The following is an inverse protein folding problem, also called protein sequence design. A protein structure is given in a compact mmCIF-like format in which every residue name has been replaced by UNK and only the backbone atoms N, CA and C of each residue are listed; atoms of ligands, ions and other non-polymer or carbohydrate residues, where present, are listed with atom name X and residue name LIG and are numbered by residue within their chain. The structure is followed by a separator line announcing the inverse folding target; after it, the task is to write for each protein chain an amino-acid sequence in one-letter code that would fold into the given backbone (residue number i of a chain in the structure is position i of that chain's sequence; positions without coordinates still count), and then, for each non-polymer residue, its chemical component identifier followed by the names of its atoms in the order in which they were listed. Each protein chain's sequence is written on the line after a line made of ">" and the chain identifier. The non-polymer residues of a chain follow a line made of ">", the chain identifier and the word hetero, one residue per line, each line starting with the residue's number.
data_IF_470885778904
#
_entry.id   IF_470885778904
#
_cell.length_a   1.000
_cell.length_b   1.000
_cell.length_c   1.000
_cell.angle_alpha   90.00
_cell.angle_beta   90.00
_cell.angle_gamma   90.00
#
_symmetry.space_group_name_H-M   'P 1'
#
loop_
_entity.id
_entity.type
_entity.pdbx_description
1 polymer ?
#
# COMPACT_ATOMS: atom_id res chain seq x y z
N UNK A 1 5.18 -17.34 7.47
CA UNK A 1 4.39 -16.35 6.83
C UNK A 1 5.19 -15.10 6.59
N UNK A 2 5.00 -15.13 4.94
CA UNK A 2 5.71 -14.12 4.10
C UNK A 2 5.12 -12.56 3.87
N UNK A 3 5.34 -11.60 4.82
CA UNK A 3 4.27 -10.72 4.84
C UNK A 3 4.83 -9.30 4.01
N UNK A 4 3.88 -8.96 2.73
CA UNK A 4 4.19 -7.81 2.20
C UNK A 4 3.53 -6.15 3.14
N UNK A 5 3.86 -5.28 2.75
CA UNK A 5 3.18 -3.94 3.03
C UNK A 5 2.62 -3.05 2.07
N UNK A 6 1.72 -2.74 1.92
CA UNK A 6 1.42 -1.92 0.66
C UNK A 6 0.86 -0.67 1.82
N UNK A 7 1.20 0.63 1.26
CA UNK A 7 0.95 2.13 2.27
C UNK A 7 -0.03 2.38 0.80
N UNK A 8 -1.05 3.05 0.69
CA UNK A 8 -1.95 3.41 0.05
C UNK A 8 -2.03 5.47 0.23
N UNK A 9 -1.46 6.67 0.02
CA UNK A 9 -1.60 7.66 0.29
C UNK A 9 -2.45 8.28 -0.92
N UNK A 10 -3.20 9.77 -0.77
CA UNK A 10 -3.81 10.08 -1.46
C UNK A 10 -2.91 10.62 -2.79
N UNK A 11 -1.67 11.17 -2.26
CA UNK A 11 -0.73 11.55 -3.30
C UNK A 11 -1.10 12.95 -3.31
N UNK A 12 0.52 13.63 -3.61
CA UNK A 12 0.51 15.24 -3.52
C UNK A 12 1.43 15.31 -4.51
N UNK A 13 1.51 16.89 -4.79
CA UNK A 13 2.25 17.31 -5.80
C UNK A 13 3.78 17.71 -5.17
N UNK A 14 3.65 18.03 -3.61
CA UNK A 14 4.77 18.48 -3.09
C UNK A 14 5.62 16.64 -2.61
N UNK A 15 7.14 17.04 -3.20
CA UNK A 15 7.84 16.04 -3.03
C UNK A 15 8.14 15.67 -2.03
N UNK A 16 7.99 16.18 -0.74
CA UNK A 16 8.36 16.25 1.02
C UNK A 16 7.47 14.96 1.02
N UNK A 17 6.24 14.51 0.25
CA UNK A 17 4.96 13.70 0.71
C UNK A 17 5.62 12.22 0.28
N UNK A 18 6.05 12.06 -1.09
CA UNK A 18 6.23 10.69 -1.37
C UNK A 18 8.10 10.55 -0.46
N UNK A 19 9.04 11.27 -0.29
CA UNK A 19 9.81 11.38 0.38
C UNK A 19 9.63 10.76 1.86
N UNK A 20 8.48 11.20 2.67
CA UNK A 20 8.05 10.57 3.86
C UNK A 20 7.49 9.41 3.56
N UNK A 21 6.90 8.87 2.85
CA UNK A 21 6.16 7.79 2.00
C UNK A 21 7.22 6.55 2.20
N UNK A 22 8.53 7.09 1.76
CA UNK A 22 9.92 5.94 1.18
C UNK A 22 10.27 5.76 2.53
N UNK A 23 10.59 7.10 3.91
CA UNK A 23 11.33 6.95 4.77
C UNK A 23 10.43 5.50 5.74
N UNK A 24 8.96 5.71 5.67
CA UNK A 24 8.19 5.04 6.35
C UNK A 24 8.72 3.87 5.82
N UNK A 25 8.35 3.28 4.70
CA UNK A 25 8.36 1.70 3.86
C UNK A 25 9.79 1.67 4.25
N UNK A 26 11.04 2.13 4.41
CA UNK A 26 11.91 1.29 4.63
C UNK A 26 12.25 1.56 6.50
N UNK A 27 11.71 2.00 7.20
CA UNK A 27 11.54 1.86 8.67
C UNK A 27 10.79 0.19 9.01
N UNK A 28 9.91 0.19 8.09
CA UNK A 28 9.21 -0.71 8.21
C UNK A 28 10.07 -2.51 7.76
N UNK A 29 10.26 -2.11 6.33
CA UNK A 29 11.53 -3.12 6.21
C UNK A 29 12.42 -3.74 7.33
N UNK A 30 13.19 -2.31 7.61
CA UNK A 30 14.24 -2.99 8.98
C UNK A 30 13.41 -3.36 10.01
N UNK A 31 12.27 -3.56 10.65
CA UNK A 31 11.62 -4.30 11.86
C UNK A 31 11.61 -5.82 11.19
N UNK A 32 11.95 -6.25 9.96
CA UNK A 32 11.99 -7.73 9.87
C UNK A 32 10.97 -8.54 9.69
N UNK A 33 9.60 -7.44 10.31
CA UNK A 33 8.20 -8.14 10.00
C UNK A 33 7.25 -8.34 8.47
N UNK A 34 8.15 -7.92 7.67
CA UNK A 34 7.76 -7.67 6.26
C UNK A 34 9.09 -7.89 5.33
N UNK A 35 9.07 -8.81 4.83
CA UNK A 35 10.04 -9.24 3.52
C UNK A 35 10.09 -8.28 2.60
N UNK A 36 8.68 -7.09 2.56
CA UNK A 36 8.61 -6.11 1.65
C UNK A 36 7.94 -5.01 2.25
N UNK A 37 7.84 -3.76 2.10
CA UNK A 37 7.22 -2.96 1.78
C UNK A 37 7.31 -1.47 1.36
N UNK A 38 6.13 -1.38 0.16
CA UNK A 38 6.25 -0.10 -0.52
C UNK A 38 4.91 1.15 -0.41
N UNK A 39 5.10 2.16 -1.31
CA UNK A 39 3.79 2.83 -1.38
C UNK A 39 3.41 2.80 -2.80
N UNK A 40 1.90 3.37 -2.61
CA UNK A 40 1.50 4.10 -3.70
C UNK A 40 0.41 5.04 -3.58
N UNK A 41 -0.18 5.42 -4.67
CA UNK A 41 -1.36 6.80 -4.46
C UNK A 41 -2.33 6.15 -5.05
N UNK A 42 -3.77 7.38 -4.93
CA UNK A 42 -5.11 6.77 -4.74
C UNK A 42 -5.56 7.24 -6.73
N UNK A 43 -4.62 9.24 -6.48
CA UNK A 43 -5.01 9.64 -7.60
C UNK A 43 -4.19 10.81 -8.30
N UNK A 44 -3.26 11.32 -6.90
CA UNK A 44 -2.66 12.64 -8.12
C UNK A 44 -1.42 12.38 -8.85
N UNK A 45 -0.46 11.50 -8.29
CA UNK A 45 0.85 11.09 -9.28
C UNK A 45 1.62 10.07 -9.31
N UNK A 46 2.02 8.52 -10.06
CA UNK A 46 2.02 8.19 -10.38
C UNK A 46 3.48 7.33 -9.06
N UNK A 47 3.48 6.08 -8.19
CA UNK A 47 3.11 5.00 -8.69
C UNK A 47 1.72 5.04 -8.43
N UNK A 48 1.11 4.41 -9.33
CA UNK A 48 -0.74 4.04 -8.68
C UNK A 48 -1.33 2.75 -8.64
N UNK A 49 -2.45 2.38 -7.40
CA UNK A 49 -3.14 1.57 -6.78
C UNK A 49 -2.31 0.07 -7.61
N UNK A 50 -2.91 0.10 -8.80
CA UNK A 50 -2.40 -0.67 -9.95
C UNK A 50 -0.66 -1.06 -9.75
N UNK A 51 -0.18 -0.14 -9.77
CA UNK A 51 1.71 -0.38 -10.33
C UNK A 51 1.82 -0.51 -8.79
N UNK A 52 1.89 -0.57 -7.89
CA UNK A 52 1.77 -0.90 -6.34
C UNK A 52 1.65 -2.00 -6.00
N UNK A 53 0.27 -2.91 -6.34
CA UNK A 53 0.21 -4.10 -6.32
C UNK A 53 0.46 -4.89 -7.47
N UNK A 54 0.88 -4.97 -8.49
CA UNK A 54 1.85 -5.20 -9.44
C UNK A 54 3.21 -5.79 -8.70
N UNK A 55 3.84 -4.69 -8.34
CA UNK A 55 5.02 -5.04 -7.56
C UNK A 55 5.03 -5.77 -6.52
N UNK A 56 4.14 -5.53 -5.41
CA UNK A 56 4.19 -6.63 -4.25
C UNK A 56 3.28 -8.21 -4.82
N UNK A 57 2.93 -8.36 -6.04
CA UNK A 57 2.37 -9.70 -6.48
C UNK A 57 3.63 -10.18 -7.11
N UNK A 58 4.31 -9.41 -7.76
CA UNK A 58 5.71 -10.38 -7.27
C UNK A 58 6.70 -10.57 -6.67
N UNK A 59 6.46 -10.34 -5.77
CA UNK A 59 7.48 -10.75 -4.56
C UNK A 59 6.23 -12.34 -3.61
N UNK A 60 7.31 -13.01 -3.27
CA UNK A 60 7.36 -14.16 -2.77
C UNK A 60 6.65 -13.91 -1.08
N UNK A 61 5.50 -13.48 -1.73
CA UNK A 61 4.70 -13.39 -0.07
C UNK A 61 3.10 -14.05 0.04
N UNK A 62 2.55 -14.74 1.36
CA UNK A 62 1.87 -15.24 1.76
C UNK A 62 0.63 -13.70 1.65
N UNK A 63 0.90 -12.83 2.40
CA UNK A 63 -0.14 -11.96 2.78
C UNK A 63 0.45 -10.84 2.17
N UNK A 64 -0.53 -9.51 1.90
CA UNK A 64 -0.26 -8.22 1.24
C UNK A 64 -1.26 -7.45 2.27
N UNK A 65 -0.22 -6.89 3.23
CA UNK A 65 -1.16 -5.89 4.39
C UNK A 65 -1.34 -4.69 3.40
N UNK A 66 -2.41 -4.23 3.61
CA UNK A 66 -2.84 -2.79 2.78
C UNK A 66 -3.25 -2.01 3.90
N UNK A 67 -2.48 -0.74 3.93
CA UNK A 67 -2.74 0.35 5.04
C UNK A 67 -3.33 1.96 3.81
N UNK A 68 -4.19 2.20 4.48
CA UNK A 68 -4.87 3.35 3.73
C UNK A 68 -4.22 4.21 4.84
N UNK A 69 -3.54 4.91 3.94
CA UNK A 69 -2.85 6.22 4.90
C UNK A 69 -3.69 7.72 4.80
N UNK A 70 -4.31 7.33 5.94
CA UNK A 70 -5.19 8.81 5.84
C UNK A 70 -5.66 9.29 7.00
N UNK A 71 -5.39 10.27 7.34
CA UNK A 71 -5.74 10.86 8.75
C UNK A 71 -7.12 10.56 9.06
N UNK A 72 -8.30 10.52 8.24
CA UNK A 72 -9.49 11.18 8.45
C UNK A 72 -10.10 10.01 7.97
N UNK A 73 -10.84 8.90 8.06
CA UNK A 73 -12.06 8.22 7.42
C UNK A 73 -12.75 8.52 6.55
N UNK A 74 -12.88 8.38 5.53
CA UNK A 74 -13.85 9.21 4.42
C UNK A 74 -13.87 8.52 3.15
N UNK A 75 -14.39 9.25 1.51
CA UNK A 75 -14.39 8.70 0.44
C UNK A 75 -13.33 8.20 0.13
N UNK A 76 -12.30 8.49 0.27
CA UNK A 76 -10.87 8.44 -0.67
C UNK A 76 -10.49 7.33 0.49
N UNK A 77 -10.59 6.60 1.73
CA UNK A 77 -10.22 5.63 1.94
C UNK A 77 -10.80 4.80 1.41
N UNK A 78 -12.67 4.87 1.08
CA UNK A 78 -13.22 3.68 0.88
C UNK A 78 -13.03 3.61 -0.74
N UNK A 79 -12.50 4.81 -1.55
CA UNK A 79 -12.10 4.37 -2.64
C UNK A 79 -10.84 3.38 -2.83
N UNK A 80 -9.96 4.18 -2.04
CA UNK A 80 -8.50 2.77 -1.97
C UNK A 80 -9.08 1.92 -1.97
N UNK A 81 -9.88 1.43 -0.55
CA UNK A 81 -9.59 -0.32 -0.34
C UNK A 81 -10.66 -0.49 -1.43
N UNK A 82 -11.54 0.22 -1.96
CA UNK A 82 -12.53 -0.95 -2.86
C UNK A 82 -11.69 -1.11 -4.62
N UNK A 83 -10.78 -0.23 -4.82
CA UNK A 83 -9.70 -0.31 -6.00
C UNK A 83 -8.73 -1.20 -5.69
N UNK A 84 -8.26 -1.82 -4.30
CA UNK A 84 -7.14 -2.81 -4.02
C UNK A 84 -8.34 -3.82 -3.37
N UNK A 85 -9.45 -4.10 -3.33
CA UNK A 85 -10.08 -5.18 -3.53
C UNK A 85 -10.28 -5.91 -4.35
N UNK A 86 -10.53 -5.10 -5.58
CA UNK A 86 -11.01 -5.70 -6.90
C UNK A 86 -9.52 -6.75 -7.51
N UNK A 87 -8.83 -6.46 -7.12
CA UNK A 87 -7.20 -7.52 -7.30
C UNK A 87 -7.34 -8.80 -6.58
N UNK A 88 -7.81 -8.63 -5.82
CA UNK A 88 -7.65 -9.72 -4.48
C UNK A 88 -8.18 -11.03 -5.14
N UNK A 89 -9.12 -11.06 -6.71
CA UNK A 89 -9.69 -11.99 -7.07
C UNK A 89 -9.13 -13.08 -7.97
N UNK A 90 -8.00 -11.94 -8.47
CA UNK A 90 -6.57 -12.74 -9.37
C UNK A 90 -5.16 -13.18 -8.61
N UNK A 91 -5.01 -13.34 -7.51
CA UNK A 91 -4.27 -13.71 -6.72
C UNK A 91 -4.49 -14.60 -5.51
N UNK A 92 -3.50 -15.71 -5.75
CA UNK A 92 -3.35 -16.57 -3.77
C UNK A 92 -3.18 -15.31 -3.07
N UNK A 93 -2.43 -14.81 -3.02
CA UNK A 93 -1.77 -13.54 -2.16
C UNK A 93 -3.18 -13.01 -1.14
N UNK A 94 -3.27 -13.23 0.27
CA UNK A 94 -4.73 -12.90 1.05
C UNK A 94 -4.39 -11.30 1.33
N UNK A 95 -4.93 -10.79 1.01
CA UNK A 95 -4.79 -9.17 1.57
C UNK A 95 -5.80 -8.42 2.60
N UNK A 96 -5.09 -7.93 3.51
CA UNK A 96 -5.53 -7.39 5.09
C UNK A 96 -5.37 -6.14 4.67
N UNK A 97 -6.62 -5.53 4.84
CA UNK A 97 -6.92 -4.26 4.65
C UNK A 97 -6.76 -3.55 6.40
N UNK A 98 -5.73 -2.68 6.48
CA UNK A 98 -6.01 -2.45 8.33
C UNK A 98 -6.89 -1.13 8.47
N UNK A 99 -7.68 -0.57 9.67
CA UNK A 99 -7.85 0.51 9.95
C UNK A 99 -7.00 1.87 9.08
N UNK A 100 -7.50 2.98 8.75
CA UNK A 100 -6.94 3.89 7.98
C UNK A 100 -6.12 4.36 9.29
N UNK A 101 -5.03 5.28 9.26
CA UNK A 101 -4.23 5.90 10.36
C UNK A 101 -4.68 6.73 10.78
#
# INVERSE_FOLDING_TARGET
>A
MKRGLLLIDRGSREREASEELEIICDAIKAKRDYVFAEYCFLEVEPPYIEDGIEKCLKQDIDHLTIVPYFLYPGKKVKNAVTDVMKFQKDTKVKFVVTKPM
#
